data_IF_820011802329
#
_entry.id   IF_820011802329
#
_cell.length_a   1.000
_cell.length_b   1.000
_cell.length_c   1.000
_cell.angle_alpha   90.00
_cell.angle_beta   90.00
_cell.angle_gamma   90.00
#
_symmetry.space_group_name_H-M   'P 1'
#
loop_
_entity.id
_entity.type
_entity.pdbx_description
1 polymer ?
#
# COMPACT_ATOMS: atom_id res chain seq x y z
N UNK A 1 -16.96 46.41 -61.83
CA UNK A 1 -17.16 44.45 -61.81
C UNK A 1 -17.52 44.49 -60.72
N UNK A 2 -18.85 43.94 -60.35
CA UNK A 2 -20.31 43.05 -60.33
C UNK A 2 -20.00 42.65 -59.09
N UNK A 3 -20.82 42.36 -57.98
CA UNK A 3 -22.02 41.12 -57.78
C UNK A 3 -21.34 39.61 -57.79
N UNK A 4 -21.63 39.48 -56.34
CA UNK A 4 -22.12 39.02 -55.51
C UNK A 4 -22.90 37.54 -55.36
N UNK A 5 -23.46 36.60 -54.82
CA UNK A 5 -23.54 36.42 -53.36
C UNK A 5 -23.55 34.79 -53.06
N UNK A 6 -23.72 34.69 -51.74
CA UNK A 6 -24.14 33.55 -50.88
C UNK A 6 -24.18 31.90 -51.55
N UNK A 7 -23.59 30.70 -51.14
CA UNK A 7 -24.02 29.56 -50.19
C UNK A 7 -25.29 29.21 -49.81
N UNK A 8 -25.19 28.12 -49.17
CA UNK A 8 -26.38 27.64 -48.82
C UNK A 8 -26.74 25.19 -49.16
N UNK A 9 -26.44 24.57 -48.49
CA UNK A 9 -26.61 23.24 -47.81
C UNK A 9 -27.77 22.36 -48.84
N UNK A 10 -27.46 20.86 -48.24
CA UNK A 10 -28.40 19.61 -48.65
C UNK A 10 -28.91 19.62 -50.14
N UNK A 11 -29.39 17.91 -50.20
CA UNK A 11 -29.79 16.94 -49.34
C UNK A 11 -29.64 15.46 -50.27
N UNK A 12 -29.29 14.10 -50.04
CA UNK A 12 -29.65 12.64 -49.92
C UNK A 12 -29.48 12.44 -51.12
N UNK A 13 -29.74 10.93 -51.26
CA UNK A 13 -30.24 10.12 -51.67
C UNK A 13 -30.14 9.43 -52.93
N UNK A 14 -29.99 7.89 -52.89
CA UNK A 14 -29.74 6.78 -53.73
C UNK A 14 -30.78 6.36 -55.09
N UNK A 15 -30.61 6.06 -56.28
CA UNK A 15 -30.74 4.27 -56.38
C UNK A 15 -29.37 3.78 -56.59
N UNK A 16 -29.02 2.46 -57.11
CA UNK A 16 -29.80 0.84 -57.45
C UNK A 16 -30.69 1.00 -58.82
N UNK A 17 -30.19 -0.26 -58.96
CA UNK A 17 -30.45 -0.59 -60.47
C UNK A 17 -29.51 -0.76 -61.92
N UNK A 18 -29.04 -1.42 -62.67
CA UNK A 18 -29.18 -2.66 -62.88
C UNK A 18 -28.64 -2.98 -64.07
N UNK A 19 -28.77 -4.18 -64.26
CA UNK A 19 -28.38 -5.05 -66.17
C UNK A 19 -26.49 -5.12 -66.12
N UNK A 20 -25.51 -5.69 -66.82
CA UNK A 20 -25.71 -6.76 -67.80
C UNK A 20 -25.31 -6.54 -69.01
N UNK A 21 -24.36 -6.37 -69.44
CA UNK A 21 -24.12 -7.26 -70.70
C UNK A 21 -23.03 -7.96 -71.28
N UNK A 22 -22.79 -8.96 -71.58
CA UNK A 22 -22.11 -9.48 -72.66
C UNK A 22 -20.26 -9.33 -73.52
N UNK A 23 -19.63 -9.84 -73.99
CA UNK A 23 -19.59 -11.58 -74.18
C UNK A 23 -18.46 -11.97 -74.80
N UNK A 24 -17.95 -13.05 -75.37
CA UNK A 24 -17.23 -13.24 -76.51
C UNK A 24 -16.17 -14.38 -75.92
N UNK A 25 -16.07 -15.02 -76.58
CA UNK A 25 -16.14 -16.18 -77.54
C UNK A 25 -15.69 -17.45 -77.68
N UNK A 26 -16.27 -18.66 -78.23
CA UNK A 26 -15.69 -20.13 -77.63
C UNK A 26 -15.62 -21.13 -78.13
N UNK A 27 -16.95 -21.76 -79.11
CA UNK A 27 -16.71 -22.55 -80.13
C UNK A 27 -16.53 -24.16 -79.62
N UNK A 28 -17.42 -24.81 -79.43
CA UNK A 28 -18.35 -26.06 -80.58
C UNK A 28 -18.98 -27.31 -80.02
N UNK A 29 -20.17 -27.11 -81.03
CA UNK A 29 -21.23 -28.07 -80.82
C UNK A 29 -20.57 -29.57 -81.61
N UNK A 30 -21.33 -30.29 -81.49
CA UNK A 30 -22.47 -30.97 -81.52
C UNK A 30 -22.69 -32.50 -81.45
N UNK A 31 -23.84 -32.88 -80.59
CA UNK A 31 -24.18 -33.98 -81.24
C UNK A 31 -25.87 -33.65 -79.93
N UNK A 32 -27.21 -33.85 -81.11
CA UNK A 32 -27.92 -33.98 -80.36
C UNK A 32 -29.03 -35.32 -80.46
N UNK A 33 -30.12 -35.14 -79.47
CA UNK A 33 -31.35 -35.74 -79.61
C UNK A 33 -32.62 -35.23 -78.53
N UNK A 34 -33.62 -34.31 -79.12
CA UNK A 34 -35.04 -34.07 -79.21
C UNK A 34 -35.68 -34.53 -77.99
N UNK A 35 -36.00 -33.96 -76.39
CA UNK A 35 -37.14 -33.33 -76.38
C UNK A 35 -37.85 -34.72 -75.61
N UNK A 36 -38.33 -35.14 -74.10
CA UNK A 36 -39.92 -34.77 -74.00
C UNK A 36 -40.32 -34.36 -72.82
N UNK A 37 -41.49 -33.64 -72.74
CA UNK A 37 -42.33 -33.07 -71.44
C UNK A 37 -42.21 -33.56 -70.01
N UNK A 38 -42.59 -32.61 -68.90
CA UNK A 38 -43.52 -32.68 -68.09
C UNK A 38 -43.49 -33.78 -66.48
N UNK A 39 -43.55 -33.11 -66.02
CA UNK A 39 -44.37 -33.10 -64.47
C UNK A 39 -43.66 -33.35 -63.42
N UNK A 40 -43.97 -32.86 -62.34
CA UNK A 40 -43.36 -31.69 -61.29
C UNK A 40 -42.35 -32.68 -59.90
N UNK A 41 -41.35 -31.79 -59.69
CA UNK A 41 -40.52 -32.85 -58.21
C UNK A 41 -40.78 -31.62 -57.36
N UNK A 42 -41.00 -31.63 -56.05
CA UNK A 42 -41.15 -30.96 -55.00
C UNK A 42 -39.75 -30.24 -54.22
N UNK A 43 -38.94 -28.94 -54.74
CA UNK A 43 -38.16 -29.29 -53.98
C UNK A 43 -37.92 -29.14 -52.30
N UNK A 44 -37.73 -30.18 -51.93
CA UNK A 44 -37.42 -30.38 -50.72
C UNK A 44 -35.83 -30.07 -49.57
N UNK A 45 -36.01 -28.91 -49.84
CA UNK A 45 -34.74 -28.07 -48.88
C UNK A 45 -34.51 -28.61 -47.50
N UNK A 46 -33.35 -29.17 -47.51
CA UNK A 46 -33.50 -30.47 -46.07
C UNK A 46 -33.11 -28.89 -45.13
N UNK A 47 -33.91 -28.42 -44.46
CA UNK A 47 -33.86 -27.19 -43.34
C UNK A 47 -33.36 -27.97 -42.32
N UNK A 48 -33.11 -29.02 -41.78
CA UNK A 48 -32.30 -30.13 -40.85
C UNK A 48 -30.92 -30.12 -41.06
N UNK A 49 -30.19 -30.12 -42.17
CA UNK A 49 -28.83 -29.58 -42.30
C UNK A 49 -28.17 -28.53 -41.67
N UNK A 50 -28.43 -27.87 -41.96
CA UNK A 50 -28.44 -26.30 -41.68
C UNK A 50 -27.90 -25.77 -39.86
N UNK A 51 -29.31 -26.37 -39.17
CA UNK A 51 -29.37 -26.95 -37.51
C UNK A 51 -28.00 -27.22 -37.09
N UNK A 52 -27.67 -28.19 -37.45
CA UNK A 52 -26.57 -29.31 -37.25
C UNK A 52 -25.03 -28.50 -37.03
N UNK A 53 -25.05 -27.58 -38.64
CA UNK A 53 -23.84 -26.89 -38.44
C UNK A 53 -24.13 -25.74 -37.55
N UNK A 54 -24.69 -24.83 -37.40
CA UNK A 54 -24.78 -24.22 -36.53
C UNK A 54 -24.79 -24.61 -34.96
N UNK A 55 -25.15 -25.88 -34.86
CA UNK A 55 -24.43 -26.13 -33.23
C UNK A 55 -23.21 -27.04 -33.06
N UNK A 56 -22.31 -26.99 -34.44
CA UNK A 56 -21.02 -27.77 -33.99
C UNK A 56 -20.15 -26.46 -34.17
N UNK A 57 -20.57 -25.24 -34.85
CA UNK A 57 -20.31 -24.06 -35.08
C UNK A 57 -20.03 -23.20 -33.69
N UNK A 58 -21.46 -23.23 -32.84
CA UNK A 58 -21.26 -22.70 -31.51
C UNK A 58 -20.40 -24.01 -30.50
N UNK A 59 -20.11 -24.52 -30.74
CA UNK A 59 -19.64 -25.55 -29.67
C UNK A 59 -18.14 -25.50 -29.97
N UNK A 60 -17.87 -25.63 -31.47
CA UNK A 60 -16.32 -24.62 -31.61
C UNK A 60 -15.83 -23.76 -31.27
N UNK A 61 -16.80 -22.78 -30.91
CA UNK A 61 -16.16 -21.28 -30.83
C UNK A 61 -16.51 -21.48 -28.84
N UNK A 62 -17.37 -21.97 -28.37
CA UNK A 62 -17.44 -22.10 -26.86
C UNK A 62 -15.88 -23.19 -26.90
N UNK A 63 -15.50 -23.57 -27.51
CA UNK A 63 -14.57 -24.88 -27.02
C UNK A 63 -13.09 -23.80 -27.11
N UNK A 64 -12.51 -23.12 -28.15
CA UNK A 64 -11.91 -21.87 -27.97
C UNK A 64 -12.45 -20.92 -27.03
N UNK A 65 -13.22 -20.32 -26.86
CA UNK A 65 -13.40 -19.45 -25.64
C UNK A 65 -12.83 -20.52 -24.26
N UNK A 66 -13.36 -21.44 -23.93
CA UNK A 66 -12.72 -22.18 -22.88
C UNK A 66 -10.80 -22.42 -23.12
N UNK A 67 -10.40 -22.74 -23.79
CA UNK A 67 -8.45 -22.97 -24.36
C UNK A 67 -8.32 -21.03 -23.76
N UNK A 68 -9.24 -20.53 -24.38
CA UNK A 68 -8.25 -19.17 -23.87
C UNK A 68 -8.68 -18.79 -22.39
N UNK A 69 -9.60 -19.31 -22.14
CA UNK A 69 -9.86 -19.28 -20.27
C UNK A 69 -9.32 -19.71 -19.59
N UNK A 70 -8.78 -21.12 -20.17
CA UNK A 70 -7.39 -21.91 -19.18
C UNK A 70 -6.27 -21.09 -19.72
N UNK A 71 -6.19 -20.80 -20.56
CA UNK A 71 -4.59 -20.16 -20.82
C UNK A 71 -4.68 -19.09 -20.02
N UNK A 72 -5.41 -18.03 -20.11
CA UNK A 72 -5.85 -16.74 -19.19
C UNK A 72 -5.40 -17.29 -17.80
N UNK A 73 -6.56 -18.12 -16.95
CA UNK A 73 -5.98 -18.41 -16.35
C UNK A 73 -4.45 -19.25 -15.35
N UNK A 74 -4.30 -20.60 -16.59
CA UNK A 74 -2.63 -20.59 -15.80
C UNK A 74 -1.31 -19.51 -16.26
N UNK A 75 -1.89 -18.69 -17.38
CA UNK A 75 -1.08 -17.56 -17.39
C UNK A 75 -0.36 -16.66 -15.86
N UNK A 76 -2.26 -16.05 -15.55
CA UNK A 76 -2.22 -15.24 -14.54
C UNK A 76 -1.73 -16.40 -13.48
N UNK A 77 -1.94 -17.44 -13.05
CA UNK A 77 -1.69 -18.29 -11.68
C UNK A 77 -0.10 -18.40 -11.71
N UNK A 78 0.46 -18.19 -12.93
CA UNK A 78 2.06 -18.39 -13.46
C UNK A 78 2.57 -17.34 -12.86
N UNK A 79 1.96 -16.44 -13.03
CA UNK A 79 2.46 -14.97 -12.99
C UNK A 79 2.13 -14.81 -11.62
N UNK A 80 0.94 -15.22 -10.76
CA UNK A 80 1.27 -14.74 -9.68
C UNK A 80 2.06 -15.73 -8.73
N UNK A 81 2.59 -16.46 -9.27
CA UNK A 81 3.01 -17.43 -8.16
C UNK A 81 4.39 -17.36 -8.56
N UNK A 82 5.22 -16.42 -9.33
CA UNK A 82 6.35 -16.34 -10.00
C UNK A 82 6.43 -14.80 -8.98
N UNK A 83 5.46 -13.79 -9.04
CA UNK A 83 5.66 -12.78 -8.95
C UNK A 83 5.39 -12.32 -7.15
N UNK A 84 4.42 -13.45 -6.57
CA UNK A 84 4.26 -13.42 -5.25
C UNK A 84 5.65 -14.22 -4.81
N UNK A 85 5.94 -15.16 -5.04
CA UNK A 85 6.90 -15.79 -4.31
C UNK A 85 8.05 -15.29 -4.57
N UNK A 86 8.30 -14.31 -5.26
CA UNK A 86 9.79 -13.45 -5.06
C UNK A 86 9.33 -12.32 -4.05
N UNK A 87 8.64 -11.75 -4.14
CA UNK A 87 7.90 -10.66 -2.95
C UNK A 87 7.38 -11.55 -1.84
N UNK A 88 7.16 -12.36 -1.63
CA UNK A 88 6.83 -13.28 -0.24
C UNK A 88 8.23 -13.60 0.81
N UNK A 89 9.45 -13.91 -0.24
CA UNK A 89 10.98 -14.61 -0.11
C UNK A 89 11.50 -13.13 0.29
N UNK A 90 11.62 -12.38 -0.83
CA UNK A 90 12.31 -10.65 -0.31
C UNK A 90 12.23 -10.28 0.71
N UNK A 91 10.56 -10.20 1.12
CA UNK A 91 10.32 -9.38 2.63
C UNK A 91 9.79 -10.05 2.98
N UNK A 92 9.78 -9.64 4.35
CA UNK A 92 9.28 -10.50 5.53
C UNK A 92 8.40 -9.40 6.37
N UNK A 93 7.21 -9.91 6.22
CA UNK A 93 5.96 -9.08 6.83
C UNK A 93 5.39 -9.49 8.21
N UNK A 94 4.94 -8.84 9.22
CA UNK A 94 4.77 -9.79 10.38
C UNK A 94 3.97 -8.46 10.99
N UNK A 95 2.76 -8.75 12.25
CA UNK A 95 2.37 -8.00 13.32
C UNK A 95 3.19 -8.12 14.43
N UNK A 96 3.82 -7.69 15.48
CA UNK A 96 4.75 -7.80 16.83
C UNK A 96 4.03 -6.87 17.96
N UNK A 97 3.62 -6.97 18.74
CA UNK A 97 3.32 -6.31 19.63
C UNK A 97 4.57 -5.81 20.91
N UNK A 98 4.59 -4.63 20.63
CA UNK A 98 6.27 -4.15 21.71
C UNK A 98 5.22 -4.11 22.98
N UNK A 99 6.18 -4.81 24.14
CA UNK A 99 5.67 -4.19 25.58
C UNK A 99 6.04 -2.22 25.84
N UNK A 100 5.78 -1.86 26.78
CA UNK A 100 5.84 -0.45 26.75
C UNK A 100 5.28 -0.68 28.28
N UNK A 101 6.27 0.38 28.91
CA UNK A 101 6.19 0.78 30.57
C UNK A 101 5.33 2.16 30.55
N UNK A 102 4.19 2.18 30.54
CA UNK A 102 3.11 3.23 30.69
C UNK A 102 3.64 4.68 31.79
N UNK A 103 4.54 4.01 33.09
CA UNK A 103 5.11 5.07 34.13
C UNK A 103 5.44 6.14 33.53
N UNK A 104 6.50 5.97 32.71
CA UNK A 104 7.08 7.60 31.94
C UNK A 104 6.34 8.09 31.31
N UNK A 105 5.35 8.30 30.91
CA UNK A 105 4.08 8.93 30.50
C UNK A 105 3.37 9.82 31.42
N UNK A 106 3.28 9.21 33.03
CA UNK A 106 2.80 9.60 34.22
C UNK A 106 2.92 11.73 34.03
N UNK A 107 3.90 12.18 33.64
CA UNK A 107 3.99 13.63 33.72
C UNK A 107 3.04 14.55 32.60
N UNK A 108 2.51 13.91 31.47
CA UNK A 108 1.39 14.57 30.88
C UNK A 108 -0.09 14.03 31.16
N UNK A 109 -0.46 13.79 32.07
CA UNK A 109 -1.85 12.72 32.52
C UNK A 109 -2.33 13.00 33.70
N UNK A 110 -2.24 14.66 34.10
CA UNK A 110 -2.29 15.47 35.63
C UNK A 110 -3.77 15.78 35.19
N UNK A 111 -5.13 14.62 35.59
CA UNK A 111 -5.85 14.87 36.38
C UNK A 111 -6.74 13.77 36.72
N UNK A 112 -5.80 13.28 37.62
CA UNK A 112 -6.45 11.89 38.53
C UNK A 112 -5.79 11.44 39.59
N UNK A 113 -5.90 11.75 41.54
CA UNK A 113 -5.90 10.99 42.16
C UNK A 113 -4.28 10.28 42.63
N UNK A 114 -3.41 11.11 43.24
CA UNK A 114 -2.76 11.28 44.80
C UNK A 114 -2.14 9.85 45.07
N UNK A 115 -1.08 10.67 45.46
CA UNK A 115 -0.04 9.40 46.67
C UNK A 115 0.82 8.76 46.04
N UNK A 116 2.09 9.23 46.31
CA UNK A 116 3.60 8.86 45.81
C UNK A 116 3.84 7.72 45.70
N UNK A 117 4.39 7.12 44.88
CA UNK A 117 5.57 6.00 45.66
C UNK A 117 6.59 5.98 44.57
N UNK A 118 8.11 6.68 44.88
CA UNK A 118 8.98 6.58 43.76
C UNK A 118 9.86 5.29 44.62
N UNK A 119 10.68 4.85 43.15
CA UNK A 119 11.51 4.02 43.44
C UNK A 119 12.01 3.08 45.02
N UNK A 120 11.61 2.05 44.98
CA UNK A 120 12.60 1.11 45.14
C UNK A 120 12.48 -0.09 44.80
N UNK A 121 12.95 -0.82 44.10
CA UNK A 121 12.87 -1.73 43.31
C UNK A 121 13.27 -3.30 44.18
N UNK A 122 14.27 -3.34 45.65
CA UNK A 122 14.72 -4.02 46.06
C UNK A 122 13.24 -4.12 46.99
N UNK A 123 12.76 -3.13 47.76
CA UNK A 123 11.42 -3.33 48.63
C UNK A 123 10.41 -4.54 47.89
N UNK A 124 10.10 -4.21 46.68
CA UNK A 124 9.31 -5.05 46.09
C UNK A 124 9.45 -6.34 46.03
N UNK A 125 10.67 -7.02 45.65
CA UNK A 125 11.27 -8.44 45.77
C UNK A 125 11.20 -9.03 47.25
N UNK A 126 11.41 -7.37 48.43
CA UNK A 126 11.07 -7.97 49.99
C UNK A 126 9.86 -8.06 50.22
N UNK A 127 8.78 -7.26 49.43
CA UNK A 127 7.54 -7.37 49.70
C UNK A 127 7.12 -8.87 49.41
N UNK A 128 7.13 -9.19 48.41
CA UNK A 128 6.90 -10.40 47.45
C UNK A 128 7.17 -11.95 48.56
N UNK A 129 8.12 -11.78 49.21
CA UNK A 129 8.42 -13.03 49.91
C UNK A 129 7.70 -12.97 51.25
N UNK A 130 6.88 -11.95 51.64
CA UNK A 130 5.98 -11.85 52.49
C UNK A 130 4.42 -11.88 52.31
N UNK A 131 4.25 -11.66 50.94
CA UNK A 131 2.77 -11.37 50.46
C UNK A 131 1.79 -12.80 50.88
N UNK A 132 1.02 -12.90 50.95
CA UNK A 132 0.02 -14.13 50.68
C UNK A 132 -0.23 -14.24 48.83
N UNK A 133 -0.67 -15.68 48.40
CA UNK A 133 -1.04 -15.66 47.28
C UNK A 133 -2.01 -15.11 46.11
N UNK A 134 -3.17 -14.24 46.79
CA UNK A 134 -3.56 -13.24 46.91
C UNK A 134 -3.52 -12.05 47.05
N UNK A 135 -2.53 -11.32 47.50
CA UNK A 135 -1.94 -10.35 47.26
C UNK A 135 -1.00 -10.63 46.33
N UNK A 136 -0.13 -11.33 46.13
CA UNK A 136 0.54 -11.76 45.09
C UNK A 136 -0.31 -11.52 43.75
N UNK A 137 -1.58 -12.48 43.51
CA UNK A 137 -1.80 -12.23 42.67
C UNK A 137 -2.22 -10.94 41.97
N UNK A 138 -2.56 -9.96 42.98
CA UNK A 138 -3.29 -8.54 42.65
C UNK A 138 -2.20 -7.79 42.25
N UNK A 139 -1.33 -7.89 42.96
CA UNK A 139 0.50 -6.94 42.39
C UNK A 139 0.53 -7.23 40.74
N UNK A 140 0.80 -9.13 40.51
CA UNK A 140 0.81 -9.33 39.24
C UNK A 140 -0.12 -8.86 37.89
N UNK A 141 -1.47 -8.59 38.46
CA UNK A 141 -2.27 -8.50 37.80
C UNK A 141 -2.03 -7.03 37.63
N UNK A 142 -1.84 -5.99 38.62
CA UNK A 142 -1.79 -4.53 38.72
C UNK A 142 -0.27 -4.21 37.51
N UNK A 143 0.80 -4.98 37.58
CA UNK A 143 1.86 -5.15 37.10
C UNK A 143 1.75 -5.72 35.63
N UNK A 144 0.61 -6.49 35.57
CA UNK A 144 0.41 -6.73 33.73
C UNK A 144 -0.42 -5.38 33.09
N UNK A 145 -1.03 -4.76 34.00
CA UNK A 145 -1.99 -3.70 33.80
C UNK A 145 -1.20 -2.32 33.40
N UNK A 146 -0.23 -2.11 34.17
CA UNK A 146 1.20 -1.33 33.88
C UNK A 146 1.66 -1.23 32.26
N UNK A 147 2.06 -2.83 31.63
CA UNK A 147 2.43 -3.00 30.75
C UNK A 147 1.92 -2.96 29.73
N UNK A 148 1.40 -1.61 28.95
CA UNK A 148 1.12 -1.52 27.60
C UNK A 148 1.58 -1.77 26.74
N UNK A 149 0.95 -2.35 25.46
CA UNK A 149 1.39 -3.16 24.49
C UNK A 149 1.15 -2.32 23.15
N UNK A 150 1.80 -1.96 22.36
CA UNK A 150 1.20 -1.34 20.81
C UNK A 150 1.70 -2.12 20.05
N UNK A 151 0.69 -2.21 18.94
CA UNK A 151 1.10 -3.24 17.68
C UNK A 151 1.81 -2.14 16.32
N UNK A 152 2.78 -2.84 16.09
CA UNK A 152 3.12 -2.74 14.61
C UNK A 152 3.24 -3.68 14.02
N UNK A 153 3.47 -3.45 12.69
CA UNK A 153 3.23 -4.15 11.51
C UNK A 153 4.78 -3.64 10.84
N UNK A 154 5.79 -4.98 10.79
CA UNK A 154 7.11 -4.75 10.35
C UNK A 154 6.78 -5.25 8.55
N UNK A 155 7.46 -4.79 7.13
CA UNK A 155 7.73 -5.15 6.28
C UNK A 155 9.51 -5.26 6.02
N UNK A 156 10.39 -6.19 5.78
CA UNK A 156 11.36 -6.54 6.31
C UNK A 156 12.40 -6.89 4.99
N UNK A 157 13.09 -6.50 4.51
CA UNK A 157 13.84 -6.71 3.10
C UNK A 157 14.95 -7.65 4.00
N UNK A 158 14.73 -9.25 3.64
CA UNK A 158 16.08 -10.23 4.16
C UNK A 158 16.89 -10.41 2.97
N UNK A 159 16.91 -10.24 1.59
CA UNK A 159 17.49 -10.74 0.90
C UNK A 159 18.44 -9.50 0.43
N UNK A 160 17.87 -8.13 0.13
CA UNK A 160 18.98 -7.06 -0.35
C UNK A 160 19.36 -6.32 1.10
N UNK A 161 18.88 -6.20 2.02
CA UNK A 161 19.01 -5.16 3.58
C UNK A 161 18.83 -3.74 3.52
N UNK A 162 18.34 -3.37 2.05
CA UNK A 162 18.20 -2.43 1.81
C UNK A 162 17.00 -1.22 2.20
N UNK A 163 16.23 -2.07 2.78
CA UNK A 163 14.65 -1.38 2.86
C UNK A 163 14.29 -2.21 4.46
N UNK A 164 13.51 -1.60 5.11
CA UNK A 164 12.84 -1.34 6.19
C UNK A 164 11.34 -0.54 6.18
N UNK A 165 9.84 -1.06 6.68
CA UNK A 165 8.92 -0.20 6.71
C UNK A 165 8.37 -0.51 7.89
N UNK A 166 7.54 0.03 8.69
CA UNK A 166 6.83 -0.38 10.17
C UNK A 166 5.45 0.67 9.85
N UNK A 167 4.11 0.18 9.89
CA UNK A 167 3.14 0.96 9.88
C UNK A 167 2.74 1.05 12.01
N UNK A 168 2.68 1.56 12.06
CA UNK A 168 2.44 2.20 13.67
C UNK A 168 0.81 2.93 14.03
N UNK A 169 -0.28 1.93 13.60
CA UNK A 169 -1.31 2.32 13.50
C UNK A 169 -2.03 3.04 14.87
N UNK A 170 -1.89 3.22 16.00
CA UNK A 170 -2.11 3.75 17.17
C UNK A 170 -0.46 3.98 18.07
N UNK A 171 -0.55 5.73 18.40
CA UNK A 171 0.87 5.68 19.04
C UNK A 171 0.57 6.36 20.46
N UNK A 172 -0.76 6.14 21.72
CA UNK A 172 -1.10 6.37 22.83
C UNK A 172 -1.32 7.70 22.62
N UNK A 173 -1.79 8.51 21.79
CA UNK A 173 -2.01 9.71 21.51
C UNK A 173 -1.20 10.45 20.84
N UNK A 174 -0.35 10.03 20.32
CA UNK A 174 0.41 10.54 18.72
C UNK A 174 -0.15 10.52 17.59
N UNK A 175 0.31 10.65 16.61
CA UNK A 175 0.06 10.29 15.11
C UNK A 175 -0.39 8.91 14.26
N UNK A 176 -1.06 8.76 13.66
CA UNK A 176 -0.58 7.55 12.97
C UNK A 176 0.46 7.89 12.47
N UNK A 177 1.53 6.59 12.12
CA UNK A 177 2.59 7.19 11.12
C UNK A 177 2.98 5.59 10.43
N UNK A 178 3.03 5.94 9.05
CA UNK A 178 4.08 5.19 8.53
C UNK A 178 5.55 5.27 8.42
N UNK A 179 6.71 4.59 9.04
CA UNK A 179 8.27 4.74 8.86
C UNK A 179 8.48 4.25 7.63
N UNK A 180 9.48 4.62 6.86
CA UNK A 180 10.27 3.99 5.72
C UNK A 180 11.61 3.91 6.13
N UNK A 181 12.81 3.09 5.85
CA UNK A 181 14.13 3.24 6.59
C UNK A 181 14.64 2.56 5.31
N UNK A 182 15.15 3.43 4.38
CA UNK A 182 16.13 3.24 3.22
C UNK A 182 17.74 3.31 3.55
N UNK A 183 17.95 2.08 3.99
CA UNK A 183 19.41 2.00 4.39
C UNK A 183 20.36 2.11 3.10
N UNK A 184 19.86 2.26 1.80
CA UNK A 184 21.13 2.72 0.85
C UNK A 184 21.41 3.88 0.46
N UNK A 185 20.48 4.60 0.79
CA UNK A 185 20.77 6.52 0.81
C UNK A 185 21.10 6.59 2.43
N UNK A 186 20.60 6.05 3.17
CA UNK A 186 20.47 6.56 4.56
C UNK A 186 19.86 7.75 5.06
N UNK A 187 18.06 7.46 4.45
CA UNK A 187 17.05 8.25 5.00
C UNK A 187 15.71 7.57 5.55
N UNK A 188 15.08 8.21 6.53
CA UNK A 188 13.83 7.73 6.79
C UNK A 188 13.03 8.44 6.62
N UNK A 189 12.02 7.86 5.90
CA UNK A 189 10.48 8.79 5.89
C UNK A 189 9.32 8.46 6.71
N UNK A 190 8.77 9.27 6.91
CA UNK A 190 7.74 9.41 8.16
C UNK A 190 6.45 9.63 6.83
N UNK A 191 4.99 8.95 6.54
CA UNK A 191 4.12 9.43 6.21
C UNK A 191 2.89 9.76 7.22
N UNK A 192 2.55 10.94 7.49
CA UNK A 192 1.87 11.34 8.36
C UNK A 192 -0.06 10.88 7.67
N UNK A 193 -0.33 10.12 8.30
CA UNK A 193 -1.46 8.88 7.70
C UNK A 193 -2.76 10.51 7.97
N UNK A 194 -2.37 11.24 9.18
CA UNK A 194 -3.47 11.82 9.67
C UNK A 194 -3.66 13.45 8.83
N UNK A 195 -2.23 14.01 8.61
CA UNK A 195 -2.00 15.19 7.66
C UNK A 195 -1.75 15.16 6.76
N UNK A 196 -1.80 14.14 5.33
CA UNK A 196 -1.78 13.87 4.25
C UNK A 196 -0.58 14.42 3.68
N UNK A 197 0.77 13.97 4.95
CA UNK A 197 2.02 14.50 3.95
C UNK A 197 3.00 13.88 4.52
N UNK A 198 4.12 13.78 3.77
CA UNK A 198 5.16 13.10 3.89
C UNK A 198 6.40 13.88 5.04
N UNK A 199 7.19 13.16 5.75
CA UNK A 199 8.71 14.05 6.48
C UNK A 199 9.79 12.99 6.22
N UNK A 200 11.03 13.65 5.56
CA UNK A 200 12.04 13.40 5.37
C UNK A 200 13.37 13.44 6.29
N UNK A 201 14.06 12.51 6.86
CA UNK A 201 15.82 12.65 7.77
C UNK A 201 16.54 12.09 7.25
N UNK A 202 17.57 12.36 7.75
CA UNK A 202 18.97 11.37 7.69
C UNK A 202 18.60 9.87 8.88
N UNK A 203 18.52 8.88 8.08
CA UNK A 203 18.72 7.59 8.93
C UNK A 203 19.40 7.18 10.16
N UNK A 204 19.10 7.48 11.33
CA UNK A 204 19.71 7.03 12.42
C UNK A 204 20.41 5.51 12.61
N UNK A 205 21.67 5.57 12.04
CA UNK A 205 21.71 4.21 12.15
C UNK A 205 22.22 3.41 13.72
N UNK A 206 22.35 4.66 14.33
CA UNK A 206 22.71 4.36 16.11
C UNK A 206 21.17 3.70 16.81
N UNK A 207 20.35 4.04 16.08
CA UNK A 207 19.18 3.65 16.93
C UNK A 207 18.34 2.80 16.04
N UNK A 208 18.06 2.66 14.88
CA UNK A 208 17.95 1.89 13.96
C UNK A 208 18.76 0.52 13.89
N UNK A 209 18.06 -0.03 13.91
CA UNK A 209 18.67 -1.93 13.47
C UNK A 209 18.66 -1.87 12.29
N UNK A 210 19.37 -2.68 11.23
CA UNK A 210 19.38 -3.27 9.92
C UNK A 210 18.33 -4.29 9.98
N UNK A 211 17.82 -4.68 8.14
CA UNK A 211 16.99 -5.34 8.40
C UNK A 211 16.83 -7.24 9.28
N UNK A 212 18.21 -7.97 8.72
CA UNK A 212 18.52 -9.02 9.57
C UNK A 212 18.19 -8.78 11.08
N UNK A 213 19.02 -8.13 11.53
CA UNK A 213 19.21 -7.77 12.67
C UNK A 213 17.89 -7.32 12.99
N UNK A 214 16.77 -6.77 13.20
CA UNK A 214 15.54 -6.32 12.99
C UNK A 214 14.55 -7.75 13.12
N UNK A 215 14.99 -8.67 12.06
CA UNK A 215 14.20 -9.54 12.06
C UNK A 215 14.31 -10.40 13.13
N UNK A 216 15.87 -11.17 13.58
CA UNK A 216 16.66 -11.63 15.09
C UNK A 216 15.75 -11.77 16.02
N UNK A 217 15.94 -9.86 16.31
CA UNK A 217 14.95 -9.40 17.34
C UNK A 217 13.91 -9.98 17.27
N UNK A 218 13.37 -9.28 16.67
CA UNK A 218 11.53 -9.45 16.58
C UNK A 218 11.13 -11.22 16.72
N UNK A 219 12.17 -12.14 16.16
CA UNK A 219 11.79 -13.55 16.17
C UNK A 219 12.39 -14.13 17.71
N UNK A 220 13.46 -13.50 18.26
CA UNK A 220 13.54 -14.33 19.49
C UNK A 220 12.48 -13.24 20.56
N UNK A 221 11.94 -12.00 20.87
CA UNK A 221 11.14 -11.51 21.20
C UNK A 221 9.82 -12.16 21.08
N UNK A 222 9.15 -12.98 20.30
CA UNK A 222 8.25 -13.47 19.63
C UNK A 222 8.35 -14.62 20.15
N UNK A 223 9.06 -15.40 20.11
CA UNK A 223 9.42 -16.56 21.21
C UNK A 223 9.75 -16.65 22.44
N UNK A 224 9.55 -15.35 22.79
CA UNK A 224 9.65 -15.40 24.32
C UNK A 224 11.32 -15.18 24.98
N UNK A 225 12.10 -15.16 24.26
CA UNK A 225 14.02 -15.58 24.70
C UNK A 225 14.63 -14.23 24.93
N UNK A 226 14.24 -13.39 24.58
CA UNK A 226 14.57 -11.87 24.52
C UNK A 226 13.60 -11.02 25.16
N UNK A 227 13.90 -9.81 25.99
CA UNK A 227 13.45 -8.86 26.71
C UNK A 227 13.75 -7.37 25.96
N UNK A 228 13.13 -6.94 25.57
CA UNK A 228 13.49 -5.00 24.46
C UNK A 228 13.49 -4.36 25.62
N UNK A 229 14.50 -3.49 25.24
CA UNK A 229 14.72 -2.19 26.12
C UNK A 229 13.57 -1.63 25.46
N UNK A 230 12.76 -0.82 25.78
CA UNK A 230 11.31 -0.25 25.33
C UNK A 230 11.61 1.18 26.52
N UNK A 231 12.78 1.71 26.95
CA UNK A 231 12.73 2.85 27.23
C UNK A 231 12.13 4.08 25.69
N UNK A 232 11.84 4.90 26.34
CA UNK A 232 11.67 6.08 25.34
C UNK A 232 12.91 7.28 25.04
N UNK A 233 13.32 7.43 23.92
CA UNK A 233 14.20 8.24 23.18
C UNK A 233 13.60 9.29 22.50
N UNK A 234 13.30 10.78 22.97
CA UNK A 234 12.62 11.92 22.39
C UNK A 234 13.30 12.81 21.40
N UNK A 235 13.28 12.80 20.22
CA UNK A 235 14.23 13.77 19.15
C UNK A 235 12.82 14.76 19.13
N UNK A 236 13.08 16.18 19.01
CA UNK A 236 12.43 17.02 18.68
C UNK A 236 13.33 17.59 17.57
N UNK A 237 11.98 17.82 16.38
CA UNK A 237 12.59 18.09 15.20
C UNK A 237 11.78 19.11 14.62
N UNK A 238 11.99 19.80 13.34
CA UNK A 238 11.25 20.96 12.76
C UNK A 238 11.37 20.39 11.41
N UNK A 239 10.16 20.90 10.84
CA UNK A 239 10.17 20.62 9.47
C UNK A 239 10.37 22.33 8.60
N UNK A 240 11.04 21.77 7.27
CA UNK A 240 12.06 22.58 6.89
C UNK A 240 11.05 23.21 5.77
N UNK A 241 10.63 23.87 5.26
CA UNK A 241 9.54 24.97 4.14
C UNK A 241 10.68 25.41 3.35
N UNK A 242 10.48 25.32 1.95
CA UNK A 242 9.24 24.79 1.17
C UNK A 242 9.49 23.19 1.05
N UNK A 243 8.38 22.31 0.33
CA UNK A 243 8.01 21.11 -0.01
C UNK A 243 9.59 20.69 -0.49
N UNK A 244 10.14 19.71 -0.49
CA UNK A 244 11.16 19.10 -1.63
C UNK A 244 10.09 18.76 -3.00
N UNK A 245 10.69 19.09 -3.64
CA UNK A 245 10.33 19.35 -5.18
C UNK A 245 10.80 18.60 -5.81
N UNK A 246 11.95 17.43 -6.09
CA UNK A 246 12.66 16.63 -6.58
C UNK A 246 12.37 15.20 -5.49
N UNK A 247 11.88 14.52 -5.85
CA UNK A 247 12.03 13.19 -5.14
C UNK A 247 12.59 11.86 -5.25
N UNK A 248 13.36 12.40 -6.29
CA UNK A 248 15.07 11.78 -6.65
C UNK A 248 15.92 11.50 -5.42
N UNK A 249 15.88 12.26 -5.01
CA UNK A 249 16.85 13.06 -3.91
C UNK A 249 16.39 12.22 -2.37
N UNK A 250 15.12 11.57 -2.20
CA UNK A 250 14.93 10.58 -1.00
C UNK A 250 14.58 9.37 -1.15
N UNK A 251 15.07 8.67 -2.62
CA UNK A 251 15.39 7.63 -2.73
C UNK A 251 13.99 6.71 -3.53
N UNK A 252 14.10 5.84 -3.80
CA UNK A 252 12.92 5.16 -4.53
C UNK A 252 11.96 4.89 -3.72
N UNK A 253 12.33 4.04 -2.50
CA UNK A 253 11.61 3.74 -1.88
C UNK A 253 10.37 4.06 -1.23
N UNK A 254 10.79 5.62 -0.70
CA UNK A 254 10.24 6.87 -0.10
C UNK A 254 9.45 7.91 -1.18
N UNK A 255 9.51 8.01 -1.85
CA UNK A 255 9.46 8.45 -3.11
C UNK A 255 8.14 7.89 -3.64
N UNK A 256 8.11 6.53 -3.82
CA UNK A 256 6.81 6.01 -4.31
C UNK A 256 5.58 5.79 -3.12
N UNK A 257 5.64 5.89 -2.09
CA UNK A 257 4.70 6.23 -0.99
C UNK A 257 4.66 7.84 -0.72
N UNK A 258 5.16 8.79 -1.14
CA UNK A 258 4.74 10.16 -1.03
C UNK A 258 4.81 10.77 -1.92
N UNK A 259 4.49 9.80 -3.63
CA UNK A 259 4.31 10.75 -4.67
C UNK A 259 3.46 11.89 -5.02
N UNK A 260 2.43 11.23 -4.41
CA UNK A 260 0.96 12.18 -4.42
C UNK A 260 0.88 13.35 -2.60
N UNK A 261 2.26 13.29 -2.36
CA UNK A 261 2.00 14.11 -1.02
C UNK A 261 3.10 14.93 -1.06
N UNK A 262 2.62 16.17 0.03
CA UNK A 262 3.79 17.18 -0.18
C UNK A 262 4.73 16.98 1.18
N UNK A 263 5.95 16.81 0.38
CA UNK A 263 7.05 15.97 0.83
C UNK A 263 8.12 17.31 1.77
N UNK A 264 8.33 17.12 3.11
CA UNK A 264 9.29 18.11 3.68
C UNK A 264 10.62 17.21 4.31
N UNK A 265 11.79 18.23 4.65
CA UNK A 265 12.64 17.67 5.12
C UNK A 265 12.64 18.00 6.84
N UNK A 266 13.14 17.51 7.90
CA UNK A 266 13.07 17.29 9.04
C UNK A 266 14.50 18.15 9.80
N UNK A 267 14.46 18.70 10.75
CA UNK A 267 15.78 19.22 11.12
C UNK A 267 15.70 19.02 12.46
N UNK A 268 16.71 18.05 13.07
CA UNK A 268 17.10 18.04 14.69
C UNK A 268 17.33 19.13 14.98
N UNK A 269 16.49 19.56 16.25
CA UNK A 269 16.37 20.57 17.07
C UNK A 269 16.95 20.34 18.50
N UNK A 270 18.09 20.93 18.68
CA UNK A 270 19.47 20.71 19.33
C UNK A 270 19.05 22.03 20.37
N UNK A 271 17.81 22.20 20.99
CA UNK A 271 17.39 23.22 22.11
C UNK A 271 16.97 22.64 23.44
N UNK A 272 17.94 22.92 24.58
CA UNK A 272 17.25 23.07 25.83
C UNK A 272 15.84 23.68 26.13
N UNK A 273 15.29 24.46 25.44
CA UNK A 273 14.68 24.94 26.29
C UNK A 273 13.10 24.60 25.29
N UNK A 274 12.64 23.58 26.29
CA UNK A 274 11.31 22.90 25.18
C UNK A 274 10.19 24.09 26.01
N UNK A 275 9.65 24.28 24.76
CA UNK A 275 7.96 25.05 25.27
C UNK A 275 7.20 24.31 25.51
N UNK A 276 6.66 24.88 26.50
CA UNK A 276 5.14 23.74 27.00
C UNK A 276 4.01 24.11 25.87
N UNK A 277 4.43 23.71 24.14
CA UNK A 277 2.93 23.60 23.24
C UNK A 277 2.68 22.46 23.88
N UNK A 278 1.52 22.21 23.19
CA UNK A 278 0.23 20.72 23.08
C UNK A 278 0.72 20.43 21.65
N UNK A 279 2.10 19.35 22.22
CA UNK A 279 3.17 18.53 20.61
C UNK A 279 1.73 17.78 20.30
N UNK A 280 1.27 18.68 19.08
CA UNK A 280 0.31 17.54 18.12
C UNK A 280 0.95 16.83 17.32
N UNK A 281 2.16 16.72 17.07
CA UNK A 281 2.93 16.32 15.86
C UNK A 281 3.87 15.24 16.37
N UNK A 282 3.56 14.28 17.42
CA UNK A 282 4.35 13.51 17.75
C UNK A 282 3.70 11.96 17.32
N UNK A 283 5.13 11.59 16.84
CA UNK A 283 5.31 9.88 15.76
C UNK A 283 6.18 9.23 16.66
N UNK A 284 5.90 7.75 16.99
CA UNK A 284 6.44 7.03 17.62
C UNK A 284 6.80 5.82 17.02
N UNK A 285 7.86 5.00 16.98
CA UNK A 285 8.38 3.70 15.96
C UNK A 285 9.43 2.55 17.62
N UNK A 286 9.25 1.64 17.46
CA UNK A 286 10.24 0.59 17.92
C UNK A 286 11.49 0.15 16.89
N UNK A 287 12.22 0.86 16.34
CA UNK A 287 13.84 0.04 15.89
C UNK A 287 14.24 -0.74 16.34
N UNK A 288 13.93 -1.77 17.25
CA UNK A 288 14.70 -2.47 17.53
C UNK A 288 16.21 -1.97 19.07
N UNK A 289 16.53 -1.24 19.10
CA UNK A 289 17.15 -0.27 20.18
C UNK A 289 16.08 -0.36 21.22
N UNK A 290 15.56 0.68 21.55
CA UNK A 290 14.49 1.89 22.07
C UNK A 290 13.08 2.18 21.19
N UNK A 291 12.43 2.51 21.83
CA UNK A 291 11.07 3.42 21.12
C UNK A 291 11.13 4.80 21.08
N UNK A 292 11.60 5.23 19.73
CA UNK A 292 11.83 6.67 19.32
C UNK A 292 10.57 7.41 19.65
N UNK A 293 9.98 8.77 20.10
CA UNK A 293 9.40 9.38 19.95
C UNK A 293 9.70 11.26 18.96
N UNK A 294 9.41 11.40 18.16
CA UNK A 294 9.72 11.87 17.36
C UNK A 294 8.24 13.56 17.34
N UNK A 295 8.85 14.80 18.16
CA UNK A 295 7.88 15.97 18.20
C UNK A 295 8.36 16.64 17.39
N UNK A 296 7.40 16.53 16.87
CA UNK A 296 7.55 17.76 15.19
C UNK A 296 6.65 19.37 15.59
N UNK A 297 7.77 20.25 16.07
CA UNK A 297 7.32 21.59 16.99
C UNK A 297 6.75 22.31 16.01
N UNK A 298 6.53 22.61 14.71
CA UNK A 298 5.94 23.55 13.60
C UNK A 298 5.32 22.54 12.85
N UNK A 299 4.48 21.50 13.46
CA UNK A 299 3.31 20.95 12.33
C UNK A 299 2.02 21.76 11.98
N UNK A 300 1.39 22.58 12.90
CA UNK A 300 0.54 23.36 12.25
C UNK A 300 0.87 24.74 11.29
N UNK A 301 1.90 25.39 11.27
CA UNK A 301 2.40 26.37 10.31
C UNK A 301 2.79 25.28 8.91
N UNK A 302 2.88 24.03 8.88
CA UNK A 302 2.87 23.09 7.86
C UNK A 302 1.11 23.11 7.07
N UNK A 303 0.38 22.51 8.55
CA UNK A 303 -0.81 22.18 7.96
C UNK A 303 -1.79 24.02 7.11
N UNK A 304 -1.12 24.86 7.69
CA UNK A 304 -1.37 26.24 7.53
C UNK A 304 -0.80 26.41 5.91
N UNK A 305 0.26 26.06 5.80
CA UNK A 305 0.96 26.37 4.58
C UNK A 305 0.26 25.22 3.15
N UNK A 306 0.13 24.07 3.76
CA UNK A 306 -0.76 22.91 2.89
C UNK A 306 -2.24 23.37 2.31
N UNK A 307 -3.06 23.88 3.52
CA UNK A 307 -4.21 24.59 3.26
C UNK A 307 -4.02 25.45 2.28
N UNK A 308 -3.08 26.65 2.15
CA UNK A 308 -3.24 28.10 1.43
C UNK A 308 -2.79 27.25 -0.29
N UNK A 309 -1.60 26.24 -0.08
CA UNK A 309 -0.93 25.95 -1.42
C UNK A 309 -1.98 25.13 -2.25
N UNK A 310 -3.43 24.36 -1.50
CA UNK A 310 -4.24 23.85 -2.45
C UNK A 310 -5.44 24.94 -2.79
N UNK A 311 -5.23 26.18 -2.41
CA UNK A 311 -6.24 26.97 -2.48
C UNK A 311 -5.99 27.73 -3.74
N UNK A 312 -4.74 27.66 -4.29
CA UNK A 312 -4.62 28.42 -5.47
C UNK A 312 -3.88 27.26 -6.87
#
# INVERSE_FOLDING_TARGET
MTIITKAITEKKELPLFIEENTAENGKRDAEAQCLKSDVGGHYFVSRRSIYRIHVTATFLLFLVALMILIIGVIGGLYIYRQYARTQMHRFKTGWYSIPYDKSSKTAYAKDAVHQGLVADSDLIIQGLRRATEQEATDIAKNVDNMKSFFKERFEIDLENEQYEKIDVPDFRGGRQGRFIHDFNINKTGIIDIDGQCCFVMPLDRQTVLPPRNMYDLLRKMYNGYYEVNTEIVRETMKVVTPPITDLSVIGTYIARECQDLPTYMLTKVNSNVVKRSISNGVFGQFAGKNIIEFDILNLEDVDAYNKKSSQN
#
